data_IF_448758962565
#
_entry.id   IF_448758962565
#
_cell.length_a   1.000
_cell.length_b   1.000
_cell.length_c   1.000
_cell.angle_alpha   90.00
_cell.angle_beta   90.00
_cell.angle_gamma   90.00
#
_symmetry.space_group_name_H-M   'P 1'
#
loop_
_entity.id
_entity.type
_entity.pdbx_description
1 polymer ?
#
# COMPACT_ATOMS: atom_id res chain seq x y z
N UNK A 1 37.11 -17.61 -31.59
CA UNK A 1 37.16 -17.52 -29.90
C UNK A 1 36.26 -16.37 -29.25
N UNK A 2 35.30 -16.90 -28.87
CA UNK A 2 34.22 -16.00 -28.34
C UNK A 2 34.46 -14.77 -27.04
N UNK A 3 34.72 -13.88 -27.65
CA UNK A 3 34.72 -12.05 -26.80
C UNK A 3 34.53 -12.33 -25.25
N UNK A 4 34.44 -12.22 -24.41
CA UNK A 4 33.71 -12.14 -23.16
C UNK A 4 33.63 -11.02 -22.98
N UNK A 5 32.13 -10.25 -23.72
CA UNK A 5 32.05 -8.69 -23.46
C UNK A 5 31.73 -8.79 -21.95
N UNK A 6 32.64 -7.92 -21.00
CA UNK A 6 32.41 -7.67 -19.86
C UNK A 6 31.44 -6.65 -19.80
N UNK A 7 30.24 -7.33 -19.42
CA UNK A 7 29.07 -6.46 -19.18
C UNK A 7 28.89 -5.76 -18.14
N UNK A 8 28.72 -4.20 -18.04
CA UNK A 8 28.80 -3.09 -17.22
C UNK A 8 27.80 -3.89 -15.89
N UNK A 9 28.51 -4.16 -14.95
CA UNK A 9 27.57 -4.60 -13.42
C UNK A 9 26.30 -3.66 -13.39
N UNK A 10 25.14 -4.10 -13.06
CA UNK A 10 23.94 -4.23 -12.92
C UNK A 10 23.96 -2.66 -11.78
N UNK A 11 22.48 -2.45 -11.74
CA UNK A 11 22.29 -1.51 -10.77
C UNK A 11 22.18 -1.77 -9.45
N UNK A 12 23.09 -1.85 -8.18
CA UNK A 12 23.32 -1.54 -7.29
C UNK A 12 22.17 -2.36 -6.47
N UNK A 13 22.14 -3.31 -5.64
CA UNK A 13 20.66 -3.68 -4.85
C UNK A 13 20.30 -2.63 -3.88
N UNK A 14 19.39 -2.44 -4.57
CA UNK A 14 18.41 -1.51 -3.40
C UNK A 14 18.61 -1.88 -1.62
N UNK A 15 19.22 -0.84 -0.92
CA UNK A 15 19.31 -1.20 0.04
C UNK A 15 18.42 -0.32 1.81
N UNK A 16 16.53 -1.39 2.42
CA UNK A 16 16.16 -0.06 2.49
C UNK A 16 16.34 -0.02 3.91
N UNK A 17 16.82 1.49 4.19
CA UNK A 17 16.56 1.81 5.88
C UNK A 17 15.76 2.42 6.25
N UNK A 18 16.02 3.25 7.80
CA UNK A 18 14.98 3.48 8.43
C UNK A 18 14.37 4.41 8.16
N UNK A 19 14.71 5.31 7.39
CA UNK A 19 13.83 6.68 6.38
C UNK A 19 12.92 6.00 5.63
N UNK A 20 13.62 5.49 4.53
CA UNK A 20 12.63 4.97 3.63
C UNK A 20 12.10 4.01 4.04
N UNK A 21 11.71 2.93 5.01
CA UNK A 21 11.05 2.43 5.47
C UNK A 21 9.95 3.48 5.99
N UNK A 22 10.49 4.30 7.21
CA UNK A 22 9.13 5.30 7.68
C UNK A 22 8.38 6.02 6.55
N UNK A 23 8.83 6.40 5.53
CA UNK A 23 8.13 7.31 4.06
C UNK A 23 7.32 6.51 3.55
N UNK A 24 8.10 5.02 3.32
CA UNK A 24 7.21 4.11 2.73
C UNK A 24 5.63 3.77 3.44
N UNK A 25 5.89 3.31 4.91
CA UNK A 25 4.63 3.71 5.25
C UNK A 25 3.73 4.70 5.77
N UNK A 26 4.32 5.55 5.78
CA UNK A 26 3.78 7.04 5.31
C UNK A 26 2.78 7.47 4.42
N UNK A 27 3.65 7.17 3.17
CA UNK A 27 2.69 7.23 1.79
C UNK A 27 1.35 6.34 1.82
N UNK A 28 1.67 4.85 2.45
CA UNK A 28 0.84 3.84 2.09
C UNK A 28 -0.46 4.03 3.19
N UNK A 29 0.13 4.76 4.19
CA UNK A 29 -1.04 5.23 5.36
C UNK A 29 -1.69 6.73 4.65
N UNK A 30 -1.44 7.09 3.54
CA UNK A 30 -2.68 8.04 3.47
C UNK A 30 -2.81 7.94 1.84
N UNK A 31 -3.20 5.97 1.38
CA UNK A 31 -3.33 5.37 0.20
C UNK A 31 -2.71 5.96 -1.19
N UNK A 32 -1.92 6.54 -0.70
CA UNK A 32 -0.92 6.77 -2.17
C UNK A 32 -0.78 5.48 -3.24
N UNK A 33 -0.89 5.47 -4.02
CA UNK A 33 -0.45 4.16 -5.37
C UNK A 33 1.13 3.50 -4.84
N UNK A 34 1.61 2.40 -4.90
CA UNK A 34 3.02 1.81 -5.13
C UNK A 34 3.57 2.45 -6.34
N UNK A 35 3.45 2.83 -7.29
CA UNK A 35 3.64 2.95 -8.60
C UNK A 35 4.39 4.36 -8.33
N UNK A 36 3.52 5.43 -7.25
CA UNK A 36 4.08 6.71 -7.16
C UNK A 36 5.13 6.73 -5.88
N UNK A 37 4.59 5.92 -5.37
CA UNK A 37 5.75 5.42 -3.80
C UNK A 37 7.23 4.90 -4.24
N UNK A 38 7.18 3.91 -5.66
CA UNK A 38 8.32 3.42 -5.88
C UNK A 38 8.79 4.90 -6.85
N UNK A 39 8.24 5.60 -7.34
CA UNK A 39 8.89 6.80 -7.69
C UNK A 39 9.70 7.72 -6.86
N UNK A 40 9.14 7.79 -5.81
CA UNK A 40 9.33 8.58 -4.52
C UNK A 40 10.81 7.89 -4.46
N UNK A 41 10.66 6.45 -4.16
CA UNK A 41 12.26 6.45 -3.48
C UNK A 41 13.18 5.71 -4.78
N UNK A 42 12.32 6.35 -6.09
CA UNK A 42 13.57 6.07 -7.63
C UNK A 42 13.88 4.72 -7.37
N UNK A 43 13.03 3.82 -7.13
CA UNK A 43 13.11 1.71 -7.19
C UNK A 43 12.24 1.75 -8.19
N UNK A 44 12.39 0.58 -8.56
CA UNK A 44 11.32 -0.55 -9.43
C UNK A 44 10.12 -0.58 -8.45
N UNK A 45 9.22 -0.86 -8.73
CA UNK A 45 8.11 -1.41 -7.76
C UNK A 45 7.70 -3.15 -7.36
N UNK A 46 8.87 -3.97 -8.32
CA UNK A 46 9.03 -5.27 -7.28
C UNK A 46 10.08 -5.13 -6.78
N UNK A 47 11.02 -3.93 -6.45
CA UNK A 47 11.90 -3.59 -5.63
C UNK A 47 11.25 -3.01 -4.48
N UNK A 48 10.21 -2.17 -4.41
CA UNK A 48 9.30 -1.69 -3.30
C UNK A 48 8.39 -3.13 -2.76
N UNK A 49 8.11 -3.75 -3.46
CA UNK A 49 7.25 -4.61 -2.81
C UNK A 49 7.82 -5.68 -2.04
N UNK A 50 9.19 -6.38 -2.52
CA UNK A 50 10.23 -7.37 -2.00
C UNK A 50 10.63 -6.57 -0.81
N UNK A 51 10.69 -5.31 -0.73
CA UNK A 51 12.17 -4.68 0.61
C UNK A 51 11.39 -3.97 1.68
N UNK A 52 9.55 -3.98 0.94
CA UNK A 52 9.22 -2.62 2.20
C UNK A 52 7.74 -3.30 2.07
N UNK A 53 7.55 -4.83 2.01
CA UNK A 53 6.27 -5.67 2.22
C UNK A 53 5.29 -4.80 3.56
N UNK A 54 6.37 -5.23 4.55
CA UNK A 54 5.76 -5.13 6.22
C UNK A 54 4.94 -3.96 5.94
N UNK A 55 5.79 -2.65 5.86
CA UNK A 55 5.47 -0.83 5.57
C UNK A 55 4.03 -1.07 4.93
N UNK A 56 4.09 -1.43 3.62
CA UNK A 56 3.03 -1.55 2.46
C UNK A 56 1.93 -2.19 3.62
N UNK A 57 1.91 -3.63 3.98
CA UNK A 57 1.12 -3.46 4.76
C UNK A 57 0.18 -2.87 5.83
N UNK A 58 1.07 -2.44 6.43
CA UNK A 58 0.93 -1.69 7.92
C UNK A 58 0.47 -0.54 6.97
N UNK A 59 0.86 -0.20 6.23
CA UNK A 59 -0.11 1.82 5.22
C UNK A 59 -1.57 1.16 5.29
N UNK A 60 -1.91 0.06 4.36
CA UNK A 60 -2.98 -0.78 4.15
C UNK A 60 -3.97 -0.38 5.57
N UNK A 61 -3.48 -1.19 6.42
CA UNK A 61 -4.15 -1.51 7.61
C UNK A 61 -4.55 -0.65 8.27
N UNK A 62 -4.27 0.95 7.95
CA UNK A 62 -3.94 2.50 8.65
C UNK A 62 -5.00 3.04 7.73
N UNK A 63 -4.79 2.69 6.36
CA UNK A 63 -5.91 3.54 5.61
C UNK A 63 -7.31 2.70 6.09
N UNK A 64 -7.61 1.13 5.90
CA UNK A 64 -8.83 0.58 6.48
C UNK A 64 -8.86 1.21 7.90
N UNK A 65 -8.09 1.42 9.12
CA UNK A 65 -8.86 1.43 9.88
C UNK A 65 -9.16 3.43 10.21
N UNK A 66 -8.70 3.90 8.85
CA UNK A 66 -9.46 5.18 8.74
C UNK A 66 -10.69 5.54 8.07
N UNK A 67 -10.96 4.50 7.28
CA UNK A 67 -11.64 4.24 6.53
C UNK A 67 -13.79 3.80 7.81
N UNK A 68 -13.21 2.47 8.77
CA UNK A 68 -13.64 2.31 9.01
C UNK A 68 -14.03 3.32 10.15
N UNK A 69 -12.87 4.05 10.84
CA UNK A 69 -13.55 5.28 11.76
C UNK A 69 -14.47 6.15 10.93
N UNK A 70 -14.37 6.52 10.03
CA UNK A 70 -14.86 7.70 8.95
C UNK A 70 -16.42 6.47 8.99
N UNK A 71 -16.63 5.22 8.72
CA UNK A 71 -18.25 4.64 8.61
C UNK A 71 -18.89 4.65 10.20
N UNK A 72 -18.14 4.63 11.13
CA UNK A 72 -18.81 4.43 12.51
C UNK A 72 -19.35 6.31 12.96
N UNK A 73 -18.53 7.32 12.10
CA UNK A 73 -18.79 8.97 12.28
C UNK A 73 -20.05 8.96 11.59
N UNK A 74 -19.96 8.43 10.52
CA UNK A 74 -21.31 8.43 9.57
C UNK A 74 -22.84 7.83 10.31
N UNK A 75 -22.71 6.08 10.64
CA UNK A 75 -23.38 5.97 11.36
C UNK A 75 -24.46 6.49 11.87
N UNK A 76 -24.13 8.11 12.52
CA UNK A 76 -24.86 8.84 13.35
C UNK A 76 -25.22 10.03 11.99
N UNK A 77 -25.09 10.12 11.21
CA UNK A 77 -25.27 10.77 10.15
C UNK A 77 -25.90 11.20 8.75
N UNK A 78 -26.06 11.97 7.61
CA UNK A 78 -27.29 11.61 6.66
C UNK A 78 -26.26 11.80 5.29
N UNK A 79 -25.00 11.69 5.67
CA UNK A 79 -24.11 11.62 4.20
C UNK A 79 -23.77 10.56 3.42
N UNK A 80 -24.98 10.24 2.49
CA UNK A 80 -25.22 8.84 1.54
C UNK A 80 -23.71 8.32 0.68
N UNK A 81 -23.37 9.83 0.19
CA UNK A 81 -22.61 9.74 -0.88
C UNK A 81 -20.85 9.56 -0.12
N UNK A 82 -20.73 9.85 0.95
CA UNK A 82 -19.71 9.01 2.10
C UNK A 82 -19.61 7.76 2.52
N UNK A 83 -20.72 7.42 2.58
CA UNK A 83 -20.61 5.90 2.97
C UNK A 83 -20.65 5.03 1.99
N UNK A 84 -21.10 5.24 0.47
CA UNK A 84 -21.20 4.52 -0.27
C UNK A 84 -19.61 4.51 -0.87
N UNK A 85 -18.80 5.56 -0.73
CA UNK A 85 -17.71 5.88 -1.21
C UNK A 85 -16.30 4.80 -0.50
N UNK A 86 -16.94 4.71 0.63
CA UNK A 86 -16.40 4.16 1.98
C UNK A 86 -16.14 2.40 2.04
N UNK A 87 -17.45 2.11 1.56
CA UNK A 87 -18.36 0.54 1.29
C UNK A 87 -16.81 0.25 0.12
N UNK A 88 -17.56 0.79 -0.64
CA UNK A 88 -17.04 0.98 -1.76
C UNK A 88 -15.67 0.12 -1.55
N UNK A 89 -14.57 1.43 -1.03
CA UNK A 89 -12.88 1.16 -0.83
C UNK A 89 -13.05 -0.16 0.02
N UNK A 90 -14.12 -0.18 0.67
CA UNK A 90 -13.47 -1.53 1.68
C UNK A 90 -14.30 -2.99 1.26
N UNK A 91 -15.06 -3.20 0.59
CA UNK A 91 -15.05 -4.02 -0.24
C UNK A 91 -14.23 -4.27 -1.65
N UNK A 92 -13.46 -3.26 -2.38
CA UNK A 92 -12.35 -3.54 -2.95
C UNK A 92 -10.97 -3.93 -3.13
N UNK A 93 -10.77 -3.15 -1.73
CA UNK A 93 -9.23 -3.13 -1.71
C UNK A 93 -9.25 -4.39 -0.25
N UNK A 94 -9.98 -3.86 0.78
CA UNK A 94 -9.70 -4.66 1.88
C UNK A 94 -10.56 -5.96 1.97
N UNK A 95 -11.10 -6.32 1.22
CA UNK A 95 -12.10 -7.75 0.74
C UNK A 95 -13.12 -8.02 1.78
N UNK A 96 -13.55 -6.86 2.69
CA UNK A 96 -15.07 -7.04 2.98
C UNK A 96 -16.17 -7.18 2.23
N UNK A 97 -16.78 -8.05 2.73
CA UNK A 97 -18.14 -8.96 2.01
C UNK A 97 -19.10 -9.56 2.74
N UNK A 98 -20.62 -9.19 2.36
CA UNK A 98 -21.81 -9.26 2.85
C UNK A 98 -21.80 -10.71 2.54
N UNK A 99 -20.74 -11.04 2.43
CA UNK A 99 -20.54 -12.85 2.67
C UNK A 99 -19.73 -13.85 3.06
N UNK A 100 -18.89 -12.40 3.80
CA UNK A 100 -17.92 -13.14 5.07
C UNK A 100 -18.24 -14.42 5.53
N UNK A 101 -17.70 -15.67 5.97
CA UNK A 101 -18.08 -16.44 6.36
C UNK A 101 -18.06 -15.90 8.63
N UNK A 102 -19.69 -16.30 9.28
CA UNK A 102 -18.88 -15.62 10.33
C UNK A 102 -17.49 -16.53 11.30
N UNK A 103 -17.10 -15.33 12.50
CA UNK A 103 -15.79 -15.77 13.10
C UNK A 103 -16.38 -17.08 13.61
N UNK A 104 -15.06 -17.99 13.45
CA UNK A 104 -14.85 -19.40 13.93
C UNK A 104 -14.55 -19.12 15.62
#
# INVERSE_FOLDING_TARGET
MMENLNRPPGRPPHIPNITGRHLVQVLASEGVPQAEISRVLDISEKTLRRAYRRQLDIGAAKVEAKLVGHLLRLAAGTDDVALRAIVFLLRSRFGWSRYAPPPR
#
